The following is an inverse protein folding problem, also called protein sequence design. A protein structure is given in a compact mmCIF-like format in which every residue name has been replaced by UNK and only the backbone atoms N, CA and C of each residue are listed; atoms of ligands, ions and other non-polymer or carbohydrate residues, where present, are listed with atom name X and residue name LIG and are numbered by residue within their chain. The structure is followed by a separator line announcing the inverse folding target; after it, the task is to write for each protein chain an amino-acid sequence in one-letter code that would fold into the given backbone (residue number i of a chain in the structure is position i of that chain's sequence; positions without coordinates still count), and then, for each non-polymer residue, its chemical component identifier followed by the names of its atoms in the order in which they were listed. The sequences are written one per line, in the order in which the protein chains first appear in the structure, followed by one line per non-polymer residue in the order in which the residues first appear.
data_IF_318242252094
#
_entry.id   IF_318242252094
#
_cell.length_a   1.000
_cell.length_b   1.000
_cell.length_c   1.000
_cell.angle_alpha   90.00
_cell.angle_beta   90.00
_cell.angle_gamma   90.00
#
_symmetry.space_group_name_H-M   'P 1'
#
loop_
_entity.id
_entity.type
_entity.pdbx_description
1 polymer ?
#
# COMPACT_ATOMS: atom_id res chain seq x y z
N UNK A 1 -20.66 16.92 -11.79
CA UNK A 1 -19.70 17.58 -10.56
C UNK A 1 -18.31 16.69 -10.00
N UNK A 2 -17.23 17.68 -10.00
CA UNK A 2 -15.93 17.00 -9.65
C UNK A 2 -15.93 17.24 -8.73
N UNK A 3 -16.19 16.04 -7.30
CA UNK A 3 -16.08 16.03 -5.81
C UNK A 3 -14.62 16.18 -5.78
N UNK A 4 -14.04 17.24 -5.36
CA UNK A 4 -12.60 17.35 -4.84
C UNK A 4 -12.27 16.81 -4.16
N UNK A 5 -11.20 15.86 -3.98
CA UNK A 5 -10.66 14.60 -3.22
C UNK A 5 -10.45 15.31 -2.18
N UNK A 6 -10.87 14.80 -0.80
CA UNK A 6 -10.14 15.13 0.49
C UNK A 6 -9.25 15.41 0.77
N UNK A 7 -8.40 16.02 1.62
CA UNK A 7 -6.70 16.36 2.10
C UNK A 7 -6.16 15.17 2.51
N UNK A 8 -7.35 14.22 2.86
CA UNK A 8 -6.76 12.58 3.63
C UNK A 8 -6.75 11.59 2.04
N UNK A 9 -7.81 11.85 1.29
CA UNK A 9 -7.59 11.42 0.20
C UNK A 9 -6.53 11.47 -0.71
N UNK A 10 -6.06 12.96 -0.78
CA UNK A 10 -5.26 13.35 -2.03
C UNK A 10 -3.69 12.69 -0.68
N UNK A 11 -3.25 12.91 0.14
CA UNK A 11 -2.07 11.98 0.76
C UNK A 11 -2.25 10.73 0.76
N UNK A 12 -3.20 10.22 1.00
CA UNK A 12 -3.09 8.55 0.32
C UNK A 12 -2.94 8.24 -0.90
N UNK A 13 -3.32 9.00 -1.78
CA UNK A 13 -2.77 8.95 -3.10
C UNK A 13 -1.02 9.04 -3.09
N UNK A 14 -0.43 9.85 -2.66
CA UNK A 14 0.58 10.69 -2.55
C UNK A 14 1.37 9.57 -2.39
N UNK A 15 1.13 8.81 -1.06
CA UNK A 15 1.86 8.37 -0.07
C UNK A 15 1.72 6.49 -0.94
N UNK A 16 0.97 6.52 -1.51
CA UNK A 16 0.54 5.13 -1.93
C UNK A 16 1.46 5.11 -3.79
N UNK A 17 1.34 6.14 -3.81
CA UNK A 17 2.19 5.89 -5.38
C UNK A 17 3.72 6.07 -4.70
N UNK A 18 4.07 6.80 -3.96
CA UNK A 18 5.30 6.72 -3.11
C UNK A 18 6.00 5.33 -3.25
N UNK A 19 5.16 4.54 -2.33
CA UNK A 19 5.42 3.42 -2.17
C UNK A 19 5.63 2.36 -3.04
N UNK A 20 4.35 2.63 -4.85
CA UNK A 20 4.94 2.22 -5.54
C UNK A 20 6.03 2.32 -6.60
N UNK A 21 6.44 3.25 -6.12
CA UNK A 21 7.80 4.03 -7.15
C UNK A 21 9.06 2.89 -6.05
N UNK A 22 8.85 3.43 -4.83
CA UNK A 22 10.26 2.52 -4.16
C UNK A 22 10.06 0.85 -3.89
N UNK A 23 8.64 0.40 -4.34
CA UNK A 23 8.71 -1.19 -4.80
C UNK A 23 9.24 -1.80 -6.09
N UNK A 24 9.01 -0.31 -7.12
CA UNK A 24 9.64 -1.10 -8.25
C UNK A 24 11.13 -0.72 -8.22
N UNK A 25 11.83 0.03 -7.63
CA UNK A 25 12.85 1.07 -7.28
C UNK A 25 14.16 -0.76 -7.06
N UNK A 26 12.82 -1.22 -5.48
CA UNK A 26 13.66 -2.51 -5.22
C UNK A 26 13.50 -3.36 -6.00
N UNK A 27 12.41 -4.21 -6.61
CA UNK A 27 12.07 -4.99 -7.52
C UNK A 27 12.54 -5.34 -9.05
N UNK A 28 12.44 -4.42 -9.76
CA UNK A 28 13.47 -4.03 -10.61
C UNK A 28 14.71 -4.43 -10.83
N UNK A 29 15.86 -3.81 -9.77
CA UNK A 29 17.23 -4.46 -10.01
C UNK A 29 17.35 -5.36 -9.40
N UNK A 30 16.27 -6.12 -8.61
CA UNK A 30 16.54 -7.56 -8.07
C UNK A 30 16.13 -8.96 -9.31
N UNK A 31 15.19 -8.19 -10.10
CA UNK A 31 14.72 -9.27 -10.96
C UNK A 31 15.82 -9.05 -11.75
N UNK A 32 16.64 -8.22 -12.48
CA UNK A 32 17.36 -8.18 -13.07
C UNK A 32 18.95 -8.51 -13.00
N UNK A 33 19.76 -7.74 -11.58
CA UNK A 33 20.56 -8.35 -11.47
C UNK A 33 20.29 -8.77 -10.07
N UNK A 34 19.96 -9.76 -9.67
CA UNK A 34 19.92 -11.06 -8.23
C UNK A 34 20.91 -10.73 -7.39
N UNK A 35 22.21 -11.29 -8.30
CA UNK A 35 23.22 -11.19 -7.08
C UNK A 35 23.79 -9.81 -6.58
N UNK A 36 23.73 -8.96 -7.88
CA UNK A 36 24.71 -7.97 -7.52
C UNK A 36 23.70 -6.91 -6.26
N UNK A 37 22.45 -6.98 -6.25
CA UNK A 37 21.25 -6.88 -5.23
C UNK A 37 21.79 -7.65 -3.81
N UNK A 38 21.50 -8.75 -3.85
CA UNK A 38 21.86 -9.60 -2.14
C UNK A 38 23.17 -8.83 -2.08
N UNK A 39 24.16 -8.82 -2.39
CA UNK A 39 25.97 -8.36 -2.59
C UNK A 39 25.50 -6.27 -1.74
N UNK A 40 24.56 -5.97 -2.53
CA UNK A 40 24.60 -4.37 -2.03
C UNK A 40 23.76 -4.18 -1.14
N UNK A 41 22.60 -5.19 -0.55
CA UNK A 41 21.73 -5.32 0.44
C UNK A 41 22.61 -6.73 1.75
N UNK A 42 23.85 -6.47 1.69
CA UNK A 42 24.76 -7.44 2.51
C UNK A 42 24.00 -9.31 2.65
N UNK A 43 23.13 -9.28 2.00
CA UNK A 43 21.97 -11.00 2.54
C UNK A 43 23.07 -12.08 1.69
N UNK A 44 22.76 -12.89 2.28
CA UNK A 44 23.44 -14.41 1.72
C UNK A 44 22.72 -14.37 0.49
N UNK A 45 23.61 -15.63 -0.33
CA UNK A 45 23.22 -16.17 -1.71
C UNK A 45 22.48 -16.03 -1.29
N UNK A 46 21.33 -16.37 -2.29
CA UNK A 46 20.11 -17.49 -2.66
C UNK A 46 20.30 -18.51 -3.43
N UNK A 47 19.85 -19.49 -2.91
CA UNK A 47 19.92 -20.66 -4.04
C UNK A 47 18.57 -21.58 -4.19
N UNK A 48 17.60 -21.91 -5.24
CA UNK A 48 18.12 -21.00 -6.85
C UNK A 48 17.27 -19.68 -6.72
N UNK A 49 18.17 -18.70 -7.60
CA UNK A 49 17.97 -17.42 -7.45
C UNK A 49 16.97 -17.08 -8.55
N UNK A 50 16.29 -18.19 -8.85
CA UNK A 50 14.87 -18.14 -9.05
C UNK A 50 13.80 -17.19 -8.35
N UNK A 51 13.58 -18.23 -6.96
CA UNK A 51 12.96 -18.06 -6.07
C UNK A 51 12.57 -16.37 -6.09
N UNK A 52 14.50 -15.26 -5.77
CA UNK A 52 14.35 -14.20 -5.56
C UNK A 52 14.29 -13.42 -6.95
N UNK A 53 14.22 -14.11 -7.68
CA UNK A 53 13.07 -13.05 -8.63
C UNK A 53 12.14 -13.37 -9.36
N UNK A 54 11.50 -14.65 -8.75
CA UNK A 54 9.79 -14.56 -8.65
C UNK A 54 9.05 -13.59 -7.92
N UNK A 55 9.71 -13.52 -6.83
CA UNK A 55 9.54 -12.62 -5.49
C UNK A 55 9.29 -11.12 -6.24
N UNK A 56 10.78 -10.67 -6.94
CA UNK A 56 10.56 -9.61 -7.38
C UNK A 56 9.38 -9.06 -8.88
N UNK A 57 9.45 -9.98 -9.23
CA UNK A 57 7.99 -10.46 -10.23
C UNK A 57 6.79 -10.31 -9.62
N UNK A 58 6.64 -10.55 -8.35
CA UNK A 58 5.18 -10.98 -7.89
C UNK A 58 4.95 -9.18 -7.00
N UNK A 59 6.54 -8.98 -6.21
CA UNK A 59 6.13 -7.28 -6.04
C UNK A 59 6.10 -6.08 -7.31
N UNK A 60 6.36 -6.49 -8.21
CA UNK A 60 6.35 -5.18 -8.90
C UNK A 60 4.69 -5.35 -9.86
N UNK A 61 3.85 -6.79 -9.93
CA UNK A 61 2.78 -6.97 -9.79
C UNK A 61 1.71 -6.44 -8.96
N UNK A 62 2.08 -6.74 -7.79
CA UNK A 62 1.38 -6.43 -6.48
C UNK A 62 1.31 -4.97 -6.50
N UNK A 63 2.54 -3.93 -7.27
CA UNK A 63 2.20 -2.39 -6.88
C UNK A 63 1.71 -1.87 -8.25
N UNK A 64 1.29 -2.75 -9.37
CA UNK A 64 0.49 -2.39 -10.30
C UNK A 64 -1.03 -2.56 -9.96
N UNK A 65 -1.86 -3.53 -9.12
CA UNK A 65 -2.41 -3.84 -8.14
C UNK A 65 -2.81 -2.35 -7.62
N UNK A 66 -1.44 -1.35 -6.56
CA UNK A 66 -1.84 -0.83 -5.87
C UNK A 66 -2.59 0.88 -6.71
N UNK A 67 -2.07 0.72 -7.88
CA UNK A 67 -2.41 1.61 -8.73
C UNK A 67 -3.74 2.39 -8.85
N UNK A 68 -4.83 1.37 -8.62
CA UNK A 68 -6.20 1.86 -8.91
C UNK A 68 -6.51 2.51 -7.23
N UNK A 69 -5.95 2.10 -5.88
CA UNK A 69 -6.09 2.86 -5.21
C UNK A 69 -5.48 4.11 -5.33
N UNK A 70 -3.97 4.25 -5.40
CA UNK A 70 -3.52 5.28 -5.61
C UNK A 70 -4.28 6.31 -6.79
N UNK A 71 -4.88 6.01 -7.79
CA UNK A 71 -5.84 7.08 -8.62
C UNK A 71 -7.36 7.43 -7.82
N UNK A 72 -7.53 6.78 -6.88
CA UNK A 72 -8.95 6.72 -6.27
C UNK A 72 -9.49 5.83 -5.16
N UNK A 73 -8.84 6.42 -4.20
CA UNK A 73 -8.77 5.25 -3.03
C UNK A 73 -10.47 5.02 -2.70
N UNK A 74 -11.49 6.56 -2.96
CA UNK A 74 -13.11 6.34 -2.66
C UNK A 74 -13.74 5.10 -3.55
N UNK A 75 -13.16 5.36 -4.77
CA UNK A 75 -13.72 4.10 -5.90
C UNK A 75 -13.24 2.97 -5.66
N UNK A 76 -12.06 2.81 -5.21
CA UNK A 76 -11.26 1.40 -5.09
C UNK A 76 -11.05 1.45 -3.43
N UNK A 77 -12.05 1.24 -2.73
CA UNK A 77 -12.12 1.01 -1.45
C UNK A 77 -11.59 -0.40 -0.47
N UNK A 78 -12.19 -1.23 -1.45
CA UNK A 78 -11.55 -2.75 -1.54
C UNK A 78 -9.87 -2.89 -1.68
N UNK A 79 -9.60 -2.00 -2.42
CA UNK A 79 -7.98 -2.08 -3.26
C UNK A 79 -7.09 -1.34 -2.14
N UNK A 80 -8.02 -0.46 -1.55
CA UNK A 80 -7.15 0.44 -0.74
C UNK A 80 -7.01 -0.59 0.71
N UNK A 81 -7.90 -1.01 1.03
CA UNK A 81 -7.58 -1.79 2.16
C UNK A 81 -7.12 -3.26 2.12
N UNK A 82 -6.97 -3.75 0.83
CA UNK A 82 -5.83 -5.02 0.26
C UNK A 82 -4.76 -4.40 0.41
N UNK A 83 -4.16 -3.32 -0.41
CA UNK A 83 -2.89 -2.57 0.04
C UNK A 83 -2.47 -2.40 1.43
N UNK A 84 -3.14 -2.02 2.48
CA UNK A 84 -2.60 -1.58 3.24
C UNK A 84 -2.76 -3.21 3.92
N UNK A 85 -3.26 -3.96 4.06
CA UNK A 85 -2.93 -5.45 4.50
C UNK A 85 -2.28 -6.08 4.38
N UNK A 86 -1.77 -5.88 2.80
CA UNK A 86 -0.65 -6.27 2.21
C UNK A 86 0.63 -5.83 3.13
N UNK A 87 0.59 -4.82 3.26
CA UNK A 87 1.49 -3.96 3.85
C UNK A 87 2.07 -4.76 5.08
N UNK A 88 0.56 -5.13 5.77
CA UNK A 88 0.92 -5.30 7.19
C UNK A 88 1.44 -6.53 6.79
N UNK A 89 1.61 -7.40 6.47
CA UNK A 89 1.58 -8.80 6.18
C UNK A 89 2.90 -9.19 5.83
N UNK A 90 3.82 -7.82 5.11
CA UNK A 90 5.02 -7.65 5.04
C UNK A 90 6.09 -7.44 6.16
N UNK A 91 4.89 -7.08 7.17
CA UNK A 91 5.75 -6.56 8.67
C UNK A 91 6.02 -7.42 9.07
N UNK A 92 4.76 -7.75 9.39
CA UNK A 92 4.83 -9.32 10.26
C UNK A 92 5.08 -10.52 10.05
N UNK A 93 5.59 -10.57 8.70
CA UNK A 93 6.49 -11.86 7.85
C UNK A 93 7.91 -11.21 8.01
N UNK A 94 8.49 -10.53 7.94
CA UNK A 94 9.70 -9.94 7.93
C UNK A 94 10.40 -10.06 9.21
N UNK A 95 9.63 -8.98 9.90
CA UNK A 95 9.80 -8.67 11.59
C UNK A 95 9.80 -10.03 12.67
N UNK A 96 8.20 -10.96 12.23
CA UNK A 96 7.84 -11.85 12.89
C UNK A 96 8.62 -12.96 12.91
N UNK A 97 8.62 -13.71 11.76
CA UNK A 97 8.93 -14.43 11.15
C UNK A 97 10.33 -15.01 10.38
N UNK A 98 10.92 -13.77 10.12
CA UNK A 98 12.61 -13.91 9.11
C UNK A 98 13.55 -13.87 10.28
N UNK A 99 14.62 -14.30 10.07
CA UNK A 99 15.67 -13.47 10.66
C UNK A 99 15.90 -12.12 10.74
N UNK A 100 16.50 -11.65 11.46
CA UNK A 100 16.83 -10.09 11.45
C UNK A 100 17.25 -9.51 10.52
N UNK A 101 18.54 -10.48 10.09
CA UNK A 101 19.44 -9.78 8.35
C UNK A 101 17.47 -9.55 7.41
N UNK A 102 16.60 -9.54 7.64
CA UNK A 102 15.49 -9.37 6.48
C UNK A 102 14.92 -8.15 7.20
N UNK A 103 14.90 -8.26 8.41
CA UNK A 103 14.22 -6.74 9.22
C UNK A 103 13.78 -5.74 8.39
N UNK A 104 14.86 -5.00 7.78
CA UNK A 104 15.07 -3.72 6.68
C UNK A 104 13.43 -3.98 5.63
N UNK A 105 13.55 -4.75 5.20
CA UNK A 105 11.83 -4.99 4.67
C UNK A 105 10.89 -4.56 5.41
N UNK A 106 10.74 -5.45 6.41
CA UNK A 106 9.40 -5.44 7.43
C UNK A 106 9.30 -3.38 7.20
N UNK A 107 10.65 -3.00 8.17
CA UNK A 107 10.62 -1.49 8.04
C UNK A 107 10.64 -0.62 6.65
N UNK A 108 10.71 -1.25 6.05
CA UNK A 108 10.53 -0.72 4.96
C UNK A 108 8.99 -0.85 4.50
N UNK A 109 8.18 -1.58 4.61
CA UNK A 109 6.72 -2.09 4.98
C UNK A 109 5.89 -0.93 6.09
N UNK A 110 6.56 -1.18 7.18
CA UNK A 110 6.08 -0.31 8.31
C UNK A 110 5.97 1.09 8.07
N UNK A 111 7.17 1.53 7.29
CA UNK A 111 6.97 3.11 7.00
C UNK A 111 5.78 3.55 5.57
N UNK A 112 5.24 2.45 5.17
CA UNK A 112 4.00 2.95 4.46
C UNK A 112 2.73 2.27 5.14
N UNK A 113 3.38 0.98 6.02
CA UNK A 113 1.79 0.84 6.28
C UNK A 113 0.90 1.98 7.56
N UNK A 114 1.73 2.33 8.45
CA UNK A 114 1.18 3.55 9.11
C UNK A 114 0.93 4.58 8.71
N UNK A 115 0.86 5.72 7.81
CA UNK A 115 0.38 6.43 7.22
C UNK A 115 -0.57 6.19 6.42
N UNK A 116 -0.56 4.91 5.12
CA UNK A 116 -1.73 4.52 4.47
C UNK A 116 -3.09 4.16 5.66
N UNK A 117 -2.59 3.28 6.54
CA UNK A 117 -3.91 2.78 7.45
C UNK A 117 -4.36 4.20 8.13
N UNK A 118 -3.29 5.00 8.63
CA UNK A 118 -4.35 6.13 9.30
C UNK A 118 -5.45 7.21 8.14
N UNK A 119 -3.95 7.34 6.89
CA UNK A 119 -5.30 8.05 6.11
C UNK A 119 -6.59 7.66 5.35
N UNK A 120 -6.26 6.14 5.44
CA UNK A 120 -7.45 4.69 5.43
C UNK A 120 -8.87 5.25 6.48
N UNK A 121 -8.51 5.20 7.59
CA UNK A 121 -9.21 5.38 8.79
C UNK A 121 -10.20 6.96 8.42
N UNK A 122 -9.13 7.23 8.17
CA UNK A 122 -9.70 8.95 8.24
C UNK A 122 -10.26 9.07 6.62
N UNK A 123 -9.88 8.80 5.82
CA UNK A 123 -11.06 8.46 4.33
C UNK A 123 -12.18 8.00 4.91
N UNK A 124 -12.52 6.63 5.32
CA UNK A 124 -13.48 5.73 5.92
C UNK A 124 -14.51 6.32 6.77
N UNK A 125 -13.92 7.43 7.56
CA UNK A 125 -14.94 8.10 9.02
C UNK A 125 -15.35 9.04 8.59
N UNK A 126 -14.99 10.05 7.23
CA UNK A 126 -15.43 11.12 6.19
C UNK A 126 -16.44 10.70 5.44
N UNK A 127 -16.50 9.24 5.05
CA UNK A 127 -17.49 8.92 4.25
C UNK A 127 -18.88 8.58 4.47
N UNK A 128 -18.88 8.33 6.10
CA UNK A 128 -19.50 7.67 6.81
C UNK A 128 -20.21 8.71 7.60
N UNK A 129 -19.76 9.98 7.68
CA UNK A 129 -20.23 11.35 8.35
C UNK A 129 -21.40 12.10 7.23
N UNK A 130 -21.05 12.07 6.18
CA UNK A 130 -21.77 12.64 4.74
C UNK A 130 -22.61 11.85 4.76
N UNK A 131 -22.88 11.04 4.74
CA UNK A 131 -23.74 9.61 4.02
C UNK A 131 -25.23 10.07 5.82
N UNK A 132 -24.55 9.87 6.55
CA UNK A 132 -25.46 10.22 7.65
C UNK A 132 -26.35 11.68 7.30
N UNK A 133 -25.70 12.76 7.45
CA UNK A 133 -26.25 14.16 6.86
C UNK A 133 -27.01 13.90 6.03
N UNK A 134 -26.76 13.66 4.47
CA UNK A 134 -27.45 13.30 3.66
C UNK A 134 -28.72 12.78 3.74
N UNK A 135 -29.21 11.42 4.95
CA UNK A 135 -30.27 10.79 5.25
C UNK A 135 -30.76 11.89 6.36
N UNK A 136 -30.29 12.34 6.80
CA UNK A 136 -31.08 13.35 7.93
C UNK A 136 -31.46 14.02 7.20
N UNK A 137 -31.05 15.07 6.41
CA UNK A 137 -31.90 16.07 5.30
C UNK A 137 -32.77 15.61 4.15
N UNK A 138 -32.43 14.74 3.78
CA UNK A 138 -34.09 13.80 3.05
C UNK A 138 -34.72 13.67 4.23
N UNK A 139 -34.65 13.05 4.74
CA UNK A 139 -36.02 12.54 6.09
C UNK A 139 -36.47 13.94 6.48
N UNK A 140 -35.82 15.36 6.56
CA UNK A 140 -36.92 16.49 6.90
C UNK A 140 -37.66 17.25 5.55
N UNK A 141 -36.64 16.78 4.64
CA UNK A 141 -37.33 17.51 3.20
C UNK A 141 -38.81 16.66 2.90
N UNK A 142 -38.77 15.11 3.54
CA UNK A 142 -40.04 14.68 3.23
C UNK A 142 -40.81 14.83 4.39
N UNK A 143 -41.18 15.32 5.33
CA UNK A 143 -41.58 15.86 6.42
C UNK A 143 -42.23 17.56 6.04
N UNK A 144 -41.84 18.18 5.34
CA UNK A 144 -42.63 19.59 5.06
C UNK A 144 -43.53 19.17 3.72
#
# INVERSE_FOLDING_TARGET
MDIQPTPAARWFMRVTWIGIAANLALATPTLLAPERMLTFSRLPPATPLLWLQFSALLLILLSAFYVPAALNPNRYRLVAWLAVGARLAGVVFFIGFQPREYNLFGYFDFVFFVPELLLLIALTRSGAGQSAQAGARAAVGRAQ
#
